data_IF_565637013864
#
_entry.id   IF_565637013864
#
_cell.length_a   1.000
_cell.length_b   1.000
_cell.length_c   1.000
_cell.angle_alpha   90.00
_cell.angle_beta   90.00
_cell.angle_gamma   90.00
#
_symmetry.space_group_name_H-M   'P 1'
#
loop_
_entity.id
_entity.type
_entity.pdbx_description
1 polymer ?
#
# COMPACT_ATOMS: atom_id res chain seq x y z
N UNK A 1 -37.43 -24.44 25.02
CA UNK A 1 -36.29 -23.33 24.91
C UNK A 1 -34.95 -23.47 23.73
N UNK A 2 -35.00 -22.89 22.62
CA UNK A 2 -34.21 -23.07 21.33
C UNK A 2 -33.40 -21.73 21.69
N UNK A 3 -31.71 -22.12 21.79
CA UNK A 3 -30.82 -21.76 21.93
C UNK A 3 -30.08 -21.07 20.85
N UNK A 4 -30.48 -19.70 19.95
CA UNK A 4 -30.24 -19.54 18.88
C UNK A 4 -28.25 -19.29 19.21
N UNK A 5 -27.96 -20.05 18.55
CA UNK A 5 -26.00 -20.24 18.38
C UNK A 5 -26.21 -18.97 17.95
N UNK A 6 -25.66 -17.64 18.13
CA UNK A 6 -25.02 -16.64 17.46
C UNK A 6 -23.65 -17.06 16.64
N UNK A 7 -23.97 -16.89 15.37
CA UNK A 7 -22.67 -17.88 14.67
C UNK A 7 -21.39 -16.60 14.69
N UNK A 8 -20.35 -16.86 15.28
CA UNK A 8 -18.94 -16.36 15.52
C UNK A 8 -18.49 -16.04 13.92
N UNK A 9 -19.23 -14.86 13.30
CA UNK A 9 -18.64 -14.53 11.90
C UNK A 9 -17.08 -13.65 12.05
N UNK A 10 -16.24 -14.77 12.57
CA UNK A 10 -14.73 -13.61 12.27
C UNK A 10 -14.60 -12.71 11.09
N UNK A 11 -14.39 -11.56 11.78
CA UNK A 11 -14.26 -10.26 10.61
C UNK A 11 -13.11 -10.80 9.52
N UNK A 12 -13.65 -10.24 8.71
CA UNK A 12 -12.37 -10.18 7.33
C UNK A 12 -11.97 -9.14 7.37
N UNK A 13 -10.74 -9.07 8.01
CA UNK A 13 -10.06 -7.89 7.85
C UNK A 13 -9.45 -7.72 6.22
N UNK A 14 -9.45 -6.67 5.89
CA UNK A 14 -9.22 -6.50 4.52
C UNK A 14 -8.13 -5.24 4.51
N UNK A 15 -6.82 -5.41 4.00
CA UNK A 15 -6.10 -4.50 3.52
C UNK A 15 -5.91 -3.91 2.30
N UNK A 16 -5.56 -2.88 2.55
CA UNK A 16 -5.47 -2.41 1.10
C UNK A 16 -3.80 -1.69 0.77
N UNK A 17 -3.19 -2.33 0.26
CA UNK A 17 -1.66 -1.84 -0.50
C UNK A 17 -1.25 -1.05 -1.23
N UNK A 18 -1.14 0.36 -0.88
CA UNK A 18 -0.87 1.14 -1.91
C UNK A 18 0.97 1.48 -2.82
N UNK A 19 1.09 0.89 -3.86
CA UNK A 19 2.27 0.54 -4.43
C UNK A 19 2.53 2.27 -5.38
N UNK A 20 3.34 2.85 -4.44
CA UNK A 20 3.71 4.22 -5.62
C UNK A 20 4.52 3.83 -7.17
N UNK A 21 4.31 4.28 -7.89
CA UNK A 21 5.25 4.07 -9.25
C UNK A 21 5.27 5.20 -9.92
N UNK A 22 6.14 5.85 -10.73
CA UNK A 22 6.71 6.21 -11.60
C UNK A 22 6.82 6.15 -12.64
N UNK A 23 6.09 6.99 -13.91
CA UNK A 23 6.46 6.18 -15.24
C UNK A 23 8.02 6.18 -15.99
N UNK A 24 8.84 6.47 -15.21
CA UNK A 24 9.97 6.61 -15.72
C UNK A 24 10.80 5.25 -15.34
N UNK A 25 10.42 4.56 -14.82
CA UNK A 25 10.71 3.10 -14.18
C UNK A 25 10.49 2.14 -14.77
N UNK A 26 10.98 0.99 -14.70
CA UNK A 26 11.29 -0.21 -15.56
C UNK A 26 10.21 -0.93 -15.20
N UNK A 27 9.71 -0.77 -13.78
CA UNK A 27 8.51 -1.57 -13.08
C UNK A 27 6.96 -0.94 -14.13
N UNK A 28 7.18 0.00 -13.98
CA UNK A 28 5.84 0.98 -14.75
C UNK A 28 5.65 0.46 -16.53
N UNK A 29 6.28 0.11 -16.98
CA UNK A 29 6.48 -0.30 -18.34
C UNK A 29 6.10 -1.76 -18.87
N UNK A 30 6.26 -2.84 -17.21
CA UNK A 30 5.89 -4.01 -17.19
C UNK A 30 4.03 -3.96 -16.51
N UNK A 31 4.33 -3.36 -15.66
CA UNK A 31 3.03 -3.00 -15.33
C UNK A 31 2.00 -2.28 -16.43
N UNK A 32 2.18 -2.02 -17.76
CA UNK A 32 1.59 -1.24 -18.83
C UNK A 32 0.74 -2.44 -19.72
N UNK A 33 1.80 -3.55 -19.74
CA UNK A 33 1.69 -4.64 -20.09
C UNK A 33 0.41 -5.82 -20.12
N UNK A 34 0.15 -5.49 -18.53
CA UNK A 34 -0.90 -6.42 -17.92
C UNK A 34 -2.15 -5.31 -17.30
N UNK A 35 -2.22 -4.38 -17.42
CA UNK A 35 -3.25 -3.56 -16.77
C UNK A 35 -3.33 -2.19 -17.40
N UNK A 36 -4.27 -1.52 -16.97
CA UNK A 36 -4.86 0.15 -17.77
C UNK A 36 -4.87 1.22 -16.72
N UNK A 37 -4.46 2.06 -16.52
CA UNK A 37 -4.40 3.28 -15.36
C UNK A 37 -5.54 3.73 -15.77
N UNK A 38 -6.05 4.76 -14.41
CA UNK A 38 -6.90 5.59 -14.75
C UNK A 38 -6.90 5.89 -13.32
N UNK A 39 -7.62 7.25 -14.02
CA UNK A 39 -7.22 8.64 -12.96
C UNK A 39 -8.21 8.39 -11.84
N UNK A 40 -7.98 8.31 -10.92
CA UNK A 40 -8.60 7.91 -9.70
C UNK A 40 -10.05 8.79 -9.32
N UNK A 41 -10.06 10.10 -9.50
CA UNK A 41 -11.26 10.30 -9.76
C UNK A 41 -12.53 10.16 -10.70
N UNK A 42 -11.82 9.56 -11.66
CA UNK A 42 -12.99 9.05 -12.43
C UNK A 42 -13.28 7.74 -11.92
N UNK A 43 -12.31 6.70 -11.38
CA UNK A 43 -13.03 5.14 -11.11
C UNK A 43 -13.86 5.50 -9.97
N UNK A 44 -13.59 6.91 -8.85
CA UNK A 44 -14.39 7.07 -7.82
C UNK A 44 -15.74 7.80 -8.06
N UNK A 45 -15.31 8.93 -9.20
CA UNK A 45 -16.96 8.66 -10.19
C UNK A 45 -17.93 7.76 -10.23
N UNK A 46 -17.49 6.95 -11.02
CA UNK A 46 -17.94 5.93 -11.34
C UNK A 46 -18.80 4.85 -9.98
N UNK A 47 -17.81 4.55 -8.83
CA UNK A 47 -18.00 4.08 -7.52
C UNK A 47 -19.85 4.77 -7.12
N UNK A 48 -19.56 6.20 -7.56
CA UNK A 48 -20.79 6.36 -7.00
C UNK A 48 -22.45 6.30 -8.16
N UNK A 49 -21.68 6.52 -9.25
CA UNK A 49 -23.20 6.28 -10.47
C UNK A 49 -23.59 5.13 -10.86
N UNK A 50 -22.80 4.23 -11.41
CA UNK A 50 -22.89 3.08 -11.52
C UNK A 50 -22.10 1.84 -10.57
N UNK A 51 -23.55 0.94 -9.60
CA UNK A 51 -23.05 0.57 -8.79
C UNK A 51 -22.70 -0.98 -9.43
N UNK A 52 -22.10 -1.09 -10.88
CA UNK A 52 -22.28 -2.79 -11.38
C UNK A 52 -20.61 -2.52 -12.00
N UNK A 53 -19.79 -1.40 -12.05
CA UNK A 53 -18.54 -1.34 -12.48
C UNK A 53 -17.45 -1.90 -12.21
N UNK A 54 -17.63 -2.14 -10.80
CA UNK A 54 -16.81 -3.08 -9.68
C UNK A 54 -17.43 -3.01 -8.31
N UNK A 55 -16.68 -4.70 -7.68
CA UNK A 55 -17.50 -4.87 -6.71
C UNK A 55 -17.51 -3.84 -5.68
N UNK A 56 -18.15 -4.29 -4.69
CA UNK A 56 -18.97 -3.44 -3.64
C UNK A 56 -17.28 -3.69 -2.49
N UNK A 57 -16.39 -4.58 -2.55
CA UNK A 57 -15.16 -3.98 -2.04
C UNK A 57 -14.31 -3.79 -2.64
N UNK A 58 -14.17 -3.73 -3.77
CA UNK A 58 -13.12 -2.39 -4.68
C UNK A 58 -13.69 -1.37 -4.17
N UNK A 59 -15.30 -1.05 -5.08
CA UNK A 59 -15.87 0.71 -4.60
C UNK A 59 -15.54 1.11 -3.40
N UNK A 60 -15.15 0.22 -2.26
CA UNK A 60 -15.43 0.80 -0.71
C UNK A 60 -13.75 1.37 -0.54
N UNK A 61 -12.76 0.38 -1.81
CA UNK A 61 -11.08 0.34 -1.19
C UNK A 61 -11.00 1.58 -2.01
N UNK A 62 -11.59 2.25 -3.23
CA UNK A 62 -11.63 3.26 -4.06
C UNK A 62 -11.56 4.12 -3.31
N UNK A 63 -12.78 4.57 -2.66
CA UNK A 63 -13.27 5.96 -2.10
C UNK A 63 -12.61 5.99 -0.89
N UNK A 64 -12.12 4.87 -0.15
CA UNK A 64 -11.53 4.92 1.01
C UNK A 64 -10.29 5.56 0.75
N UNK A 65 -9.33 5.37 -0.57
CA UNK A 65 -8.26 5.09 -1.14
C UNK A 65 -8.09 6.92 -1.48
N UNK A 66 -9.21 7.37 -1.99
CA UNK A 66 -9.43 9.07 -2.43
C UNK A 66 -9.33 9.74 -1.09
N UNK A 67 -10.23 9.46 -0.43
CA UNK A 67 -10.15 10.07 0.76
C UNK A 67 -8.68 10.30 1.77
N UNK A 68 -8.15 8.96 1.94
CA UNK A 68 -7.12 8.53 2.49
C UNK A 68 -5.97 9.87 2.28
N UNK A 69 -5.61 9.69 0.71
CA UNK A 69 -5.06 10.97 -0.14
C UNK A 69 -5.01 12.11 0.33
N UNK A 70 -6.66 12.29 0.03
CA UNK A 70 -6.95 13.96 0.51
C UNK A 70 -6.42 14.20 2.35
N UNK A 71 -6.88 13.48 2.87
CA UNK A 71 -6.71 13.60 4.16
C UNK A 71 -5.19 13.71 4.70
N UNK A 72 -4.30 12.72 4.02
CA UNK A 72 -2.91 12.76 4.29
C UNK A 72 -2.16 14.06 3.70
N UNK A 73 -2.48 14.65 2.64
CA UNK A 73 -1.86 15.53 1.73
C UNK A 73 -2.68 17.08 2.07
N UNK A 74 -3.70 16.38 3.26
CA UNK A 74 -4.20 18.19 3.41
C UNK A 74 -3.05 18.45 4.83
N UNK A 75 -2.75 17.19 5.51
CA UNK A 75 -2.34 17.30 6.72
C UNK A 75 -0.69 17.41 6.64
N UNK A 76 -0.10 17.20 5.45
CA UNK A 76 1.19 17.55 5.38
C UNK A 76 1.23 17.59 3.03
N UNK A 77 1.29 18.77 3.20
CA UNK A 77 1.46 19.12 1.97
C UNK A 77 2.62 18.84 0.84
N UNK A 78 3.58 18.10 1.56
CA UNK A 78 4.82 17.39 0.68
C UNK A 78 4.21 15.90 1.12
N UNK A 79 3.29 15.13 1.40
CA UNK A 79 2.95 14.07 1.38
C UNK A 79 3.10 13.06 0.09
N UNK A 80 2.30 13.87 -1.10
CA UNK A 80 1.94 13.56 -2.34
C UNK A 80 2.97 13.19 -2.90
N UNK A 81 4.22 14.43 -2.77
CA UNK A 81 5.62 14.27 -3.22
C UNK A 81 6.31 13.61 -2.63
N UNK A 82 6.77 13.25 -1.43
CA UNK A 82 7.59 11.75 -0.96
C UNK A 82 6.63 10.84 -0.56
N UNK A 83 5.29 10.18 -0.75
CA UNK A 83 4.74 9.46 -1.19
C UNK A 83 5.03 8.66 -2.73
N UNK A 84 5.73 9.58 -3.92
CA UNK A 84 5.36 9.14 -5.17
C UNK A 84 6.95 9.44 -5.61
N UNK A 85 7.97 10.31 -5.02
CA UNK A 85 9.15 10.46 -5.37
C UNK A 85 10.55 10.07 -4.20
N UNK A 86 10.29 9.44 -3.27
CA UNK A 86 11.06 9.02 -2.37
C UNK A 86 11.99 7.86 -2.80
N UNK A 87 12.97 7.96 -3.26
CA UNK A 87 13.77 7.12 -3.51
C UNK A 87 13.60 5.52 -2.73
N UNK A 88 13.22 4.78 -2.98
CA UNK A 88 13.14 3.38 -2.13
C UNK A 88 14.52 3.23 -1.42
N UNK A 89 14.13 2.54 -0.21
CA UNK A 89 15.36 3.06 0.95
C UNK A 89 16.69 2.35 0.55
N UNK A 90 16.97 1.38 -0.13
CA UNK A 90 18.26 0.60 -0.31
C UNK A 90 18.95 2.18 -1.50
N UNK A 91 18.15 2.92 -1.89
CA UNK A 91 18.85 3.79 -2.34
C UNK A 91 19.11 4.85 -1.27
N UNK A 92 18.76 4.91 -0.62
CA UNK A 92 18.94 6.22 0.30
C UNK A 92 19.53 5.97 1.66
N UNK A 93 20.07 4.97 1.87
CA UNK A 93 21.13 4.21 2.70
C UNK A 93 22.24 4.52 2.85
N UNK A 94 23.21 4.95 3.57
CA UNK A 94 24.55 5.60 3.59
C UNK A 94 25.56 4.49 3.94
N UNK A 95 25.14 4.27 5.42
CA UNK A 95 26.16 3.31 6.15
C UNK A 95 25.32 2.42 6.48
N UNK A 96 25.51 1.12 6.83
CA UNK A 96 25.14 0.23 7.92
C UNK A 96 25.95 -0.48 8.80
N UNK A 97 25.77 0.07 9.89
CA UNK A 97 26.56 -0.75 11.04
C UNK A 97 25.69 -2.19 11.82
N UNK A 98 26.25 -3.21 11.48
CA UNK A 98 25.85 -4.79 11.88
C UNK A 98 26.21 -4.72 13.42
N UNK A 99 25.72 -5.11 14.47
CA UNK A 99 26.46 -5.64 15.37
C UNK A 99 27.15 -7.13 15.22
N UNK A 100 28.09 -7.27 15.55
CA UNK A 100 28.88 -8.64 15.24
C UNK A 100 28.59 -9.73 16.04
N UNK A 101 27.75 -9.18 16.99
CA UNK A 101 27.33 -10.75 17.70
C UNK A 101 25.64 -11.18 17.19
N UNK A 102 25.28 -10.53 15.79
CA UNK A 102 24.11 -11.02 15.09
C UNK A 102 24.98 -11.57 14.12
N UNK A 103 25.93 -11.59 13.15
CA UNK A 103 26.30 -11.73 12.05
C UNK A 103 27.38 -13.33 12.87
N UNK A 104 26.35 -14.21 12.22
CA UNK A 104 27.02 -15.42 11.79
C UNK A 104 28.45 -15.76 12.08
N UNK A 105 28.90 -15.42 10.65
CA UNK A 105 30.63 -15.77 10.44
C UNK A 105 31.10 -14.40 11.48
N UNK A 106 30.92 -13.16 12.80
CA UNK A 106 31.68 -13.02 13.40
C UNK A 106 31.31 -13.20 14.59
N UNK A 107 30.23 -13.89 14.88
CA UNK A 107 29.85 -14.43 16.32
C UNK A 107 30.69 -14.79 16.83
N UNK A 108 31.47 -15.50 16.46
CA UNK A 108 32.40 -16.04 16.95
C UNK A 108 33.66 -15.84 17.46
N UNK A 109 33.77 -14.51 16.83
CA UNK A 109 34.97 -13.65 17.86
C UNK A 109 34.65 -12.67 18.13
N UNK A 110 33.45 -12.80 18.88
CA UNK A 110 32.61 -12.29 19.87
C UNK A 110 32.51 -13.13 21.36
N UNK A 111 32.87 -14.50 21.41
CA UNK A 111 33.05 -15.21 22.34
C UNK A 111 34.65 -15.27 23.21
N UNK A 112 35.10 -14.57 23.99
CA UNK A 112 36.31 -14.14 24.41
C UNK A 112 36.10 -15.22 25.69
#
# INVERSE_FOLDING_TARGET
MMQNRSSNTTSVQFALYCIPLIENEDEFTKLTKIGHFEALSSVSKYCQVDSNCFSVETCHCILQLERWLYDQQRNNTNFLARFFLLPPAKIRIRECAHNPAYEHEHSTLCHK
#
